data_IF_500034354877
#
_entry.id   IF_500034354877
#
_cell.length_a   1.000
_cell.length_b   1.000
_cell.length_c   1.000
_cell.angle_alpha   90.00
_cell.angle_beta   90.00
_cell.angle_gamma   90.00
#
_symmetry.space_group_name_H-M   'P 1'
#
loop_
_entity.id
_entity.type
_entity.pdbx_description
1 polymer ?
#
# COMPACT_ATOMS: atom_id res chain seq x y z
N UNK A 1 -18.94 29.08 -42.08
CA UNK A 1 -17.74 29.74 -42.07
C UNK A 1 -16.21 29.23 -42.59
N UNK A 2 -15.95 28.10 -42.86
CA UNK A 2 -14.98 27.80 -43.50
C UNK A 2 -14.91 27.72 -44.84
N UNK A 3 -15.80 28.22 -45.79
CA UNK A 3 -15.56 28.56 -46.87
C UNK A 3 -15.01 29.50 -47.20
N UNK A 4 -14.05 30.64 -46.81
CA UNK A 4 -13.74 31.54 -47.20
C UNK A 4 -12.07 31.81 -46.71
N UNK A 5 -11.44 30.07 -46.03
CA UNK A 5 -9.82 30.39 -45.90
C UNK A 5 -9.45 29.74 -47.35
N UNK A 6 -8.04 29.74 -47.12
CA UNK A 6 -7.20 29.03 -47.99
C UNK A 6 -6.91 27.75 -47.78
N UNK A 7 -7.10 27.13 -48.91
CA UNK A 7 -6.60 26.11 -48.96
C UNK A 7 -5.29 25.31 -47.89
N UNK A 8 -4.25 26.00 -47.69
CA UNK A 8 -3.12 26.44 -46.93
C UNK A 8 -4.16 26.03 -45.28
N UNK A 9 -5.01 27.39 -45.02
CA UNK A 9 -5.31 27.23 -43.85
C UNK A 9 -6.28 26.50 -43.15
N UNK A 10 -7.07 25.85 -44.48
CA UNK A 10 -7.82 24.37 -44.27
C UNK A 10 -7.16 23.24 -43.55
N UNK A 11 -6.05 23.30 -44.78
CA UNK A 11 -4.78 21.58 -44.13
C UNK A 11 -4.17 22.51 -42.81
N UNK A 12 -4.16 23.35 -42.37
CA UNK A 12 -3.07 23.97 -41.53
C UNK A 12 -5.02 23.35 -39.88
N UNK A 13 -6.08 23.64 -39.95
CA UNK A 13 -7.06 23.13 -39.51
C UNK A 13 -7.09 22.15 -38.97
N UNK A 14 -7.49 21.08 -40.44
CA UNK A 14 -7.17 19.57 -40.36
C UNK A 14 -5.75 19.10 -39.37
N UNK A 15 -4.62 18.99 -39.82
CA UNK A 15 -4.15 18.76 -39.25
C UNK A 15 -3.85 19.12 -37.51
N UNK A 16 -3.72 20.70 -37.45
CA UNK A 16 -4.00 20.61 -35.73
C UNK A 16 -5.45 19.94 -35.02
N UNK A 17 -6.28 19.88 -35.58
CA UNK A 17 -7.48 19.07 -35.35
C UNK A 17 -7.45 17.54 -34.80
N UNK A 18 -6.73 16.72 -35.78
CA UNK A 18 -5.99 15.90 -35.69
C UNK A 18 -4.59 15.50 -34.13
N UNK A 19 -3.91 16.53 -34.41
CA UNK A 19 -3.04 16.45 -33.46
C UNK A 19 -3.20 16.94 -32.09
N UNK A 20 -4.43 17.73 -31.83
CA UNK A 20 -5.36 18.03 -30.74
C UNK A 20 -6.07 16.61 -30.47
N UNK A 21 -6.92 15.90 -30.87
CA UNK A 21 -7.76 14.78 -31.08
C UNK A 21 -6.42 13.87 -30.12
N UNK A 22 -5.35 13.56 -31.21
CA UNK A 22 -4.59 12.54 -30.80
C UNK A 22 -4.15 12.49 -29.09
N UNK A 23 -3.29 13.75 -29.16
CA UNK A 23 -3.32 14.16 -27.65
C UNK A 23 -4.17 13.51 -26.36
N UNK A 24 -5.42 14.21 -26.69
CA UNK A 24 -6.45 14.26 -25.99
C UNK A 24 -7.01 12.73 -25.42
N UNK A 25 -6.60 12.02 -26.57
CA UNK A 25 -6.87 10.60 -26.75
C UNK A 25 -6.24 9.69 -25.83
N UNK A 26 -4.50 10.17 -26.18
CA UNK A 26 -3.40 9.43 -25.41
C UNK A 26 -3.41 10.22 -24.26
N UNK A 27 -3.80 11.25 -23.93
CA UNK A 27 -4.03 11.57 -22.17
C UNK A 27 -5.01 11.27 -20.95
N UNK A 28 -6.33 10.64 -22.22
CA UNK A 28 -7.34 10.00 -21.41
C UNK A 28 -6.97 8.43 -21.11
N UNK A 29 -5.99 7.40 -22.12
CA UNK A 29 -5.80 6.74 -21.88
C UNK A 29 -4.52 6.67 -21.27
N UNK A 30 -3.79 7.39 -21.01
CA UNK A 30 -2.57 7.39 -19.89
C UNK A 30 -3.40 7.52 -18.62
N UNK A 31 -4.12 8.29 -18.42
CA UNK A 31 -4.80 8.54 -17.12
C UNK A 31 -5.63 7.26 -16.66
N UNK A 32 -6.42 6.72 -17.84
CA UNK A 32 -7.32 5.16 -17.16
C UNK A 32 -6.00 4.01 -16.95
N UNK A 33 -5.00 4.17 -17.84
CA UNK A 33 -4.07 3.17 -17.13
C UNK A 33 -3.35 3.02 -16.04
N UNK A 34 -2.80 4.44 -15.61
CA UNK A 34 -2.51 4.66 -14.03
C UNK A 34 -3.32 4.27 -12.96
N UNK A 35 -4.80 4.95 -13.01
CA UNK A 35 -6.06 4.58 -12.18
C UNK A 35 -6.10 3.04 -12.16
N UNK A 36 -5.80 2.19 -12.97
CA UNK A 36 -6.25 0.56 -13.43
C UNK A 36 -4.97 0.08 -12.48
N UNK A 37 -3.84 0.44 -12.42
CA UNK A 37 -2.61 0.17 -12.04
C UNK A 37 -2.95 -0.39 -10.48
N UNK A 38 -3.34 1.28 -10.15
CA UNK A 38 -3.18 2.07 -8.57
C UNK A 38 -4.28 0.94 -8.24
N UNK A 39 -5.61 0.40 -8.53
CA UNK A 39 -6.56 0.00 -8.10
C UNK A 39 -6.38 -1.58 -8.20
N UNK A 40 -5.45 -1.74 -8.99
CA UNK A 40 -5.23 -3.50 -9.02
C UNK A 40 -4.09 -3.87 -8.02
N UNK A 41 -2.71 -2.54 -8.04
CA UNK A 41 -1.78 -2.36 -6.66
C UNK A 41 -2.77 -2.87 -5.54
N UNK A 42 -3.91 -1.96 -5.01
CA UNK A 42 -4.44 -1.66 -4.10
C UNK A 42 -4.92 -3.19 -3.45
N UNK A 43 -5.77 -3.53 -4.38
CA UNK A 43 -6.82 -4.78 -4.52
C UNK A 43 -5.71 -6.21 -4.08
N UNK A 44 -4.67 -6.15 -4.85
CA UNK A 44 -3.45 -7.37 -4.81
C UNK A 44 -3.29 -7.28 -3.07
N UNK A 45 -2.67 -5.53 -2.69
CA UNK A 45 -2.24 -5.51 -1.48
C UNK A 45 -3.04 -5.95 -0.42
N UNK A 46 -4.62 -5.59 -0.31
CA UNK A 46 -5.49 -5.79 0.38
C UNK A 46 -5.62 -7.61 0.30
N UNK A 47 -5.77 -8.00 -0.67
CA UNK A 47 -6.15 -9.61 -0.85
C UNK A 47 -4.90 -10.70 0.01
N UNK A 48 -3.46 -9.48 -0.02
CA UNK A 48 -2.47 -10.47 0.60
C UNK A 48 -2.47 -9.84 2.30
N UNK A 49 -3.24 -9.19 2.96
CA UNK A 49 -3.41 -8.76 4.16
C UNK A 49 -4.27 -9.76 4.84
N UNK A 50 -5.38 -9.61 4.25
CA UNK A 50 -6.94 -10.84 4.37
C UNK A 50 -6.12 -11.88 4.68
N UNK A 51 -5.14 -12.13 3.76
CA UNK A 51 -4.78 -13.88 3.94
C UNK A 51 -3.80 -14.04 4.91
N UNK A 52 -2.70 -13.22 5.29
CA UNK A 52 -2.09 -13.04 6.46
C UNK A 52 -2.95 -12.73 7.70
N UNK A 53 -4.21 -12.38 7.77
CA UNK A 53 -5.10 -12.27 8.96
C UNK A 53 -5.84 -13.67 8.98
N UNK A 54 -5.87 -14.14 8.40
CA UNK A 54 -6.26 -15.53 7.94
C UNK A 54 -5.30 -16.37 8.69
N UNK A 55 -4.43 -16.32 8.53
CA UNK A 55 -2.76 -17.21 9.81
C UNK A 55 -2.90 -16.40 10.68
N UNK A 56 -3.14 -15.54 11.22
CA UNK A 56 -3.15 -15.23 12.34
C UNK A 56 -4.58 -15.63 12.89
N UNK A 57 -5.55 -15.30 12.27
CA UNK A 57 -7.40 -16.16 13.18
C UNK A 57 -7.21 -17.42 13.33
N UNK A 58 -6.11 -18.92 12.68
CA UNK A 58 -6.07 -19.61 12.34
C UNK A 58 -5.41 -20.42 13.59
N UNK A 59 -4.42 -19.19 14.20
CA UNK A 59 -3.41 -19.69 15.37
C UNK A 59 -4.35 -19.43 16.66
N UNK A 60 -5.34 -18.18 16.58
CA UNK A 60 -6.32 -17.72 17.46
C UNK A 60 -7.37 -18.69 17.88
N UNK A 61 -8.07 -19.81 16.61
CA UNK A 61 -8.82 -20.59 16.73
C UNK A 61 -8.23 -21.88 17.43
N UNK A 62 -6.42 -22.01 17.42
CA UNK A 62 -6.11 -23.34 17.99
C UNK A 62 -6.21 -23.08 19.93
N UNK A 63 -5.29 -21.81 20.23
CA UNK A 63 -5.79 -21.31 21.63
C UNK A 63 -7.45 -21.11 21.73
N UNK A 64 -8.53 -20.70 21.52
CA UNK A 64 -9.65 -21.16 22.04
C UNK A 64 -9.92 -22.21 21.97
N UNK A 65 -9.19 -23.24 21.20
CA UNK A 65 -9.81 -24.64 21.02
C UNK A 65 -8.68 -25.63 22.20
N UNK A 66 -7.97 -24.86 22.97
CA UNK A 66 -7.12 -25.07 24.21
C UNK A 66 -6.02 -26.19 23.72
N UNK A 67 -5.60 -26.15 22.18
CA UNK A 67 -4.91 -27.05 21.29
C UNK A 67 -3.21 -26.39 21.62
N UNK A 68 -3.34 -24.81 21.85
CA UNK A 68 -2.28 -23.58 22.12
C UNK A 68 -2.21 -23.21 23.42
N UNK A 69 -1.35 -22.48 24.06
CA UNK A 69 -1.56 -21.69 24.90
C UNK A 69 -1.68 -20.13 24.40
N UNK A 70 -2.47 -19.35 24.73
CA UNK A 70 -2.34 -18.04 24.02
C UNK A 70 -0.75 -17.37 23.42
N UNK A 71 -0.11 -17.51 24.68
CA UNK A 71 1.07 -16.92 24.12
C UNK A 71 1.96 -17.71 23.33
N UNK A 72 1.75 -18.83 23.18
CA UNK A 72 2.51 -20.48 22.16
C UNK A 72 1.31 -19.81 20.37
N UNK A 73 0.40 -19.27 20.20
CA UNK A 73 -0.62 -19.01 19.80
C UNK A 73 -0.10 -18.03 18.97
N UNK A 74 0.08 -17.08 20.11
CA UNK A 74 0.78 -15.56 19.42
C UNK A 74 2.24 -15.70 18.80
N UNK A 75 2.79 -16.16 19.83
CA UNK A 75 4.26 -16.57 18.79
C UNK A 75 4.28 -16.88 17.62
N UNK A 76 3.71 -18.15 17.31
CA UNK A 76 3.79 -18.73 16.30
C UNK A 76 3.23 -18.09 15.08
N UNK A 77 2.20 -17.70 15.26
CA UNK A 77 1.81 -16.28 14.53
C UNK A 77 2.05 -15.28 13.81
N UNK A 78 2.99 -14.55 15.25
CA UNK A 78 3.93 -13.72 14.79
C UNK A 78 5.55 -14.50 14.04
N UNK A 79 5.76 -15.32 14.55
CA UNK A 79 6.84 -15.93 13.56
C UNK A 79 6.36 -16.33 12.34
N UNK A 80 5.44 -16.62 11.82
CA UNK A 80 4.81 -16.99 10.68
C UNK A 80 4.60 -15.87 9.95
N UNK A 81 4.08 -14.84 10.33
CA UNK A 81 4.09 -13.17 9.48
C UNK A 81 5.37 -13.04 9.43
N UNK A 82 6.42 -13.11 10.00
CA UNK A 82 7.99 -12.35 9.97
C UNK A 82 8.28 -12.94 9.31
N UNK A 83 8.75 -14.45 8.58
CA UNK A 83 9.15 -14.85 7.71
C UNK A 83 8.32 -14.86 6.20
N UNK A 84 6.83 -14.85 5.97
CA UNK A 84 6.22 -14.55 4.67
C UNK A 84 6.38 -13.06 4.22
N UNK A 85 6.62 -12.97 3.06
CA UNK A 85 7.60 -12.06 1.78
C UNK A 85 6.43 -12.72 0.74
N UNK A 86 5.83 -10.93 -0.10
CA UNK A 86 4.91 -11.33 -1.39
C UNK A 86 5.97 -9.91 -2.13
N UNK A 87 5.32 -9.91 -3.42
CA UNK A 87 5.86 -9.27 -4.28
C UNK A 87 7.39 -9.61 -4.69
N UNK A 88 8.10 -8.52 -4.66
CA UNK A 88 9.43 -7.84 -4.61
C UNK A 88 9.85 -7.77 -2.93
N UNK A 89 10.18 -8.97 -2.71
CA UNK A 89 10.33 -9.35 -1.01
C UNK A 89 9.70 -8.45 -0.14
N UNK A 90 8.47 -7.78 -0.49
CA UNK A 90 7.76 -6.87 0.49
C UNK A 90 7.13 -7.42 1.98
N UNK A 91 6.73 -7.13 2.96
CA UNK A 91 6.74 -8.17 4.19
C UNK A 91 5.87 -7.32 5.13
N UNK A 92 5.30 -8.11 6.02
CA UNK A 92 4.08 -7.55 6.74
C UNK A 92 4.95 -7.26 8.22
N UNK A 93 4.37 -6.11 9.12
CA UNK A 93 4.40 -5.64 10.09
C UNK A 93 3.25 -5.67 11.00
N UNK A 94 3.48 -5.87 12.32
CA UNK A 94 2.52 -5.51 13.22
C UNK A 94 2.22 -4.98 14.52
N UNK A 95 1.34 -3.77 14.58
CA UNK A 95 1.17 -3.06 15.65
C UNK A 95 0.36 -3.64 16.49
N UNK A 96 0.55 -2.89 17.76
CA UNK A 96 -1.21 -3.18 18.70
C UNK A 96 -1.83 -1.74 18.72
N UNK A 97 -2.88 -1.66 19.05
CA UNK A 97 -4.06 -0.65 19.20
C UNK A 97 -3.71 0.67 19.53
N UNK A 98 -2.51 0.40 20.70
CA UNK A 98 -1.35 2.05 21.00
C UNK A 98 -0.74 2.36 19.95
N UNK A 99 0.20 1.63 18.59
CA UNK A 99 1.16 1.79 18.05
C UNK A 99 2.35 1.14 18.43
N UNK A 100 2.18 0.49 19.80
CA UNK A 100 4.05 -0.24 19.59
C UNK A 100 3.95 -1.37 18.31
N UNK A 101 5.20 -1.36 18.49
CA UNK A 101 5.75 -2.44 17.21
C UNK A 101 5.90 -3.42 17.76
N UNK A 102 4.93 -4.80 17.15
CA UNK A 102 4.21 -5.83 17.83
C UNK A 102 5.95 -6.99 17.09
N UNK A 103 5.94 -6.33 16.21
CA UNK A 103 7.11 -7.33 14.64
C UNK A 103 6.99 -7.07 14.31
N UNK A 104 8.27 -6.51 13.49
CA UNK A 104 8.89 -5.90 12.25
C UNK A 104 9.76 -7.00 11.53
N UNK A 105 9.92 -7.51 10.81
CA UNK A 105 11.07 -8.83 10.12
C UNK A 105 12.11 -8.05 9.80
N UNK A 106 12.03 -6.60 9.38
CA UNK A 106 13.46 -6.13 8.59
C UNK A 106 14.36 -5.15 10.00
N UNK A 107 13.66 -4.54 10.53
CA UNK A 107 13.94 -2.93 11.35
C UNK A 107 13.28 -3.67 12.97
N UNK A 108 14.25 -4.67 13.23
CA UNK A 108 13.94 -5.57 14.91
C UNK A 108 14.11 -4.34 15.84
N UNK A 109 15.01 -3.05 15.86
CA UNK A 109 15.02 -1.69 16.43
C UNK A 109 14.41 -1.12 17.38
N UNK A 110 12.71 -1.55 15.96
CA UNK A 110 11.12 -0.98 16.03
C UNK A 110 10.12 -1.47 17.22
N UNK A 111 10.95 -2.74 17.62
CA UNK A 111 10.07 -3.97 18.25
C UNK A 111 9.91 -3.14 19.70
N UNK A 112 8.82 -3.44 20.15
CA UNK A 112 8.45 -2.97 21.50
C UNK A 112 8.33 -1.49 21.87
N UNK A 113 8.81 -0.62 20.60
CA UNK A 113 8.83 0.83 20.78
C UNK A 113 7.35 1.36 20.18
N UNK A 114 6.87 2.55 20.68
CA UNK A 114 6.07 3.39 20.72
C UNK A 114 6.53 3.92 19.33
N UNK A 115 5.61 3.67 17.93
CA UNK A 115 6.14 4.11 16.58
C UNK A 115 5.13 5.50 16.47
N UNK A 116 4.34 5.88 17.02
CA UNK A 116 3.24 6.89 16.71
C UNK A 116 3.86 8.35 17.03
N UNK A 117 5.32 8.14 17.79
CA UNK A 117 6.04 9.35 17.47
C UNK A 117 6.98 9.65 16.62
N UNK A 118 7.26 8.22 15.92
CA UNK A 118 8.57 8.22 14.40
C UNK A 118 7.86 8.86 13.53
N UNK A 119 8.35 9.56 13.14
CA UNK A 119 7.76 10.25 11.42
C UNK A 119 8.89 9.65 10.26
N UNK A 120 8.26 9.67 9.32
CA UNK A 120 8.92 9.47 8.04
C UNK A 120 9.88 10.59 7.62
N UNK A 121 10.69 10.18 6.91
CA UNK A 121 11.45 11.50 5.61
C UNK A 121 11.12 12.55 5.29
N UNK A 122 10.06 12.63 5.49
CA UNK A 122 9.22 13.56 4.93
C UNK A 122 8.10 14.56 5.81
N UNK A 123 8.69 13.93 7.33
CA UNK A 123 8.18 14.82 8.86
C UNK A 123 6.54 14.04 8.72
N UNK A 124 5.87 12.57 8.24
CA UNK A 124 4.87 12.30 8.41
C UNK A 124 4.53 11.11 9.61
N UNK A 125 3.79 10.97 10.59
CA UNK A 125 3.77 10.64 11.73
C UNK A 125 2.43 9.39 11.16
N UNK A 126 3.08 8.32 10.31
CA UNK A 126 2.12 7.68 9.35
C UNK A 126 1.87 6.16 10.47
N UNK A 127 2.62 5.98 11.21
CA UNK A 127 2.73 4.75 12.23
C UNK A 127 0.88 5.29 13.38
N UNK A 128 1.23 6.38 12.86
CA UNK A 128 -0.48 7.25 14.10
C UNK A 128 -1.48 7.12 12.87
N UNK A 129 -1.25 7.26 12.10
CA UNK A 129 -2.32 7.19 10.65
C UNK A 129 -2.94 6.01 10.86
N UNK A 130 -1.94 5.30 10.39
CA UNK A 130 -2.16 3.17 10.73
C UNK A 130 -2.97 2.59 11.92
N UNK A 131 -2.77 3.12 13.15
CA UNK A 131 -3.31 2.88 14.14
C UNK A 131 -4.78 3.23 14.06
N UNK A 132 -4.87 4.53 13.33
CA UNK A 132 -6.50 5.31 13.48
C UNK A 132 -7.17 4.50 12.23
N UNK A 133 -6.70 4.46 11.14
CA UNK A 133 -7.24 3.58 9.82
C UNK A 133 -7.38 2.11 10.07
N UNK A 134 -6.82 1.52 11.04
CA UNK A 134 -7.38 0.16 11.49
C UNK A 134 -8.34 0.15 12.28
N UNK A 135 -8.87 1.18 12.86
CA UNK A 135 -9.70 1.12 13.69
C UNK A 135 -11.05 1.13 12.34
N UNK A 136 -11.17 0.98 11.87
CA UNK A 136 -12.19 0.93 10.33
C UNK A 136 -12.34 -0.14 10.19
N UNK A 137 -13.56 -0.55 10.23
CA UNK A 137 -14.29 -1.73 10.04
C UNK A 137 -13.43 -2.85 8.73
N UNK A 138 -13.37 -1.80 7.45
CA UNK A 138 -12.65 -2.41 6.67
C UNK A 138 -11.03 -1.99 6.39
N UNK A 139 -10.40 -1.19 7.25
CA UNK A 139 -9.12 -0.90 7.59
C UNK A 139 -9.28 0.02 6.37
N UNK A 140 -7.70 0.20 6.02
CA UNK A 140 -7.44 1.01 4.86
C UNK A 140 -6.16 1.40 4.52
N UNK A 141 -5.73 2.40 3.10
CA UNK A 141 -4.64 3.01 2.90
C UNK A 141 -3.65 3.58 3.52
N UNK A 142 -2.63 3.31 3.85
CA UNK A 142 -1.89 4.56 4.22
C UNK A 142 -1.01 5.03 3.60
N UNK A 143 0.02 5.64 2.88
CA UNK A 143 0.79 6.35 2.15
C UNK A 143 2.39 6.91 2.84
N UNK A 144 3.37 6.68 2.72
CA UNK A 144 4.15 7.47 3.57
C UNK A 144 5.75 7.06 2.52
N UNK A 145 6.74 7.74 3.32
CA UNK A 145 7.64 7.14 2.74
C UNK A 145 9.11 6.82 3.35
N UNK A 146 9.38 5.23 3.19
CA UNK A 146 10.15 4.42 4.03
C UNK A 146 11.19 3.84 2.97
N UNK A 147 12.68 3.48 3.83
CA UNK A 147 13.36 2.35 3.27
C UNK A 147 13.02 0.99 2.74
N UNK A 148 13.26 0.72 1.13
CA UNK A 148 13.09 -0.75 0.70
C UNK A 148 14.08 -1.47 1.79
N UNK A 149 13.70 -2.90 2.02
CA UNK A 149 14.72 -3.65 1.98
C UNK A 149 16.28 -4.06 1.94
N UNK A 150 17.31 -4.07 2.74
CA UNK A 150 18.43 -3.49 2.13
C UNK A 150 18.77 -2.23 1.38
N UNK A 151 18.33 -1.05 1.91
CA UNK A 151 18.53 0.19 1.09
C UNK A 151 18.16 1.47 2.29
N UNK A 152 18.85 2.36 2.18
CA UNK A 152 18.56 3.19 2.97
C UNK A 152 18.32 4.08 2.05
N UNK A 153 17.64 4.48 0.98
CA UNK A 153 16.87 5.08 0.48
C UNK A 153 15.44 5.01 0.25
N UNK A 154 14.94 6.07 0.89
CA UNK A 154 13.52 6.17 1.18
C UNK A 154 12.65 6.97 0.22
N UNK A 155 11.49 5.59 -0.31
CA UNK A 155 10.63 5.44 -1.76
C UNK A 155 9.58 5.63 -1.01
N UNK A 156 7.93 6.41 -1.63
CA UNK A 156 7.09 5.84 -1.64
C UNK A 156 6.79 4.80 -1.73
N UNK A 157 5.86 4.64 -0.42
CA UNK A 157 5.52 3.41 -0.16
C UNK A 157 3.36 3.10 0.16
N UNK A 158 2.93 2.49 0.02
CA UNK A 158 1.48 2.24 0.39
C UNK A 158 1.04 0.41 1.15
N UNK A 159 0.91 0.89 2.05
CA UNK A 159 0.16 -0.26 2.99
C UNK A 159 -1.01 -0.43 3.11
N UNK A 160 -2.02 -1.14 3.19
CA UNK A 160 -3.08 -1.75 3.72
C UNK A 160 -2.80 -2.02 4.98
N UNK A 161 -3.82 -2.19 6.12
CA UNK A 161 -3.77 -1.69 7.56
C UNK A 161 -5.40 -2.49 7.82
N UNK A 162 -5.29 -3.25 8.50
CA UNK A 162 -6.29 -3.75 9.48
C UNK A 162 -6.33 -4.25 10.89
#
# INVERSE_FOLDING_TARGET
MLLNFSFAKKLMIIIASCVLGGMLVSGAAMWLLRSTIVTDRQASTRAVVESALSVMGHYSKLADQGTLSQDDAKARALAALSDMRYSNNEYFFVLDGAGVMVMHPISAALRGKDTTTIPDKAGKFFFREMVQVAKQPEGGFVSYVWPRPGKDEAVPKLSYVR
#
